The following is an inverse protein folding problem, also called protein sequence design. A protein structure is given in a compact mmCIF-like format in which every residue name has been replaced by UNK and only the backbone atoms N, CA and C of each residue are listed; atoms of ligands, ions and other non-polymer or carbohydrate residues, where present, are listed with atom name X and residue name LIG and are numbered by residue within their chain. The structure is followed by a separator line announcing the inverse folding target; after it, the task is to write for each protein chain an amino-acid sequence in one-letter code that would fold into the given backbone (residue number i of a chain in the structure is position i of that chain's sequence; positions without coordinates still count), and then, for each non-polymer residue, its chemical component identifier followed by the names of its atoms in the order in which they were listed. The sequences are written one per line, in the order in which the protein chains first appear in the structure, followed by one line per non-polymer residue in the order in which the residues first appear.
data_IF_956635090910
#
_entry.id   IF_956635090910
#
_cell.length_a   1.000
_cell.length_b   1.000
_cell.length_c   1.000
_cell.angle_alpha   90.00
_cell.angle_beta   90.00
_cell.angle_gamma   90.00
#
_symmetry.space_group_name_H-M   'P 1'
#
loop_
_entity.id
_entity.type
_entity.pdbx_description
1 polymer ?
#
# COMPACT_ATOMS: atom_id res chain seq x y z
N UNK A 1 7.94 2.19 0.81
CA UNK A 1 7.08 0.46 1.37
C UNK A 1 8.17 -0.35 1.56
N UNK A 2 9.29 -0.41 1.23
CA UNK A 2 10.44 -1.19 1.86
C UNK A 2 10.75 -1.34 3.07
N UNK A 3 10.88 -0.07 3.75
CA UNK A 3 11.50 -0.05 5.07
C UNK A 3 10.65 -0.81 6.22
N UNK A 4 9.08 -0.05 5.87
CA UNK A 4 8.31 -1.14 6.67
C UNK A 4 8.05 -2.61 6.82
N UNK A 5 8.34 -2.64 5.36
CA UNK A 5 7.97 -4.73 5.09
C UNK A 5 9.48 -4.82 5.95
N UNK A 6 10.49 -4.55 5.95
CA UNK A 6 11.56 -4.49 6.87
C UNK A 6 11.66 -5.29 8.39
N UNK A 7 11.06 -3.50 8.65
CA UNK A 7 11.12 -3.41 10.17
C UNK A 7 9.50 -3.16 10.74
N UNK A 8 8.11 -3.86 10.32
CA UNK A 8 7.57 -4.06 10.53
C UNK A 8 5.96 -4.72 9.74
N UNK A 9 6.78 -6.07 9.55
CA UNK A 9 5.65 -6.74 8.18
C UNK A 9 4.64 -7.09 8.34
N UNK A 10 4.04 -7.58 9.78
CA UNK A 10 2.82 -7.61 10.33
C UNK A 10 2.19 -6.47 10.09
N UNK A 11 2.72 -5.55 10.52
CA UNK A 11 1.60 -3.50 10.64
C UNK A 11 1.52 -3.71 9.38
N UNK A 12 2.47 -3.80 8.05
CA UNK A 12 2.49 -3.57 6.42
C UNK A 12 1.08 -4.37 6.02
N UNK A 13 1.39 -5.84 6.41
CA UNK A 13 0.85 -6.86 5.48
C UNK A 13 -1.00 -5.85 6.24
N UNK A 14 -1.05 -6.18 7.72
CA UNK A 14 -2.55 -5.54 8.33
C UNK A 14 -2.94 -4.51 7.75
N UNK A 15 -2.15 -3.18 7.34
CA UNK A 15 -2.44 -2.21 7.06
C UNK A 15 -3.05 -2.60 5.45
N UNK A 16 -1.97 -3.15 5.00
CA UNK A 16 -2.20 -3.39 3.15
C UNK A 16 -4.07 -4.30 3.44
N UNK A 17 -4.22 -5.48 4.07
CA UNK A 17 -5.85 -5.84 4.09
C UNK A 17 -6.46 -5.31 4.35
N UNK A 18 -6.64 -3.76 5.20
CA UNK A 18 -7.62 -3.00 5.82
C UNK A 18 -8.28 -2.42 4.18
N UNK A 19 -6.90 -1.81 3.69
CA UNK A 19 -7.07 -1.02 2.54
C UNK A 19 -7.49 -1.81 1.20
N UNK A 20 -7.53 -3.19 1.24
CA UNK A 20 -8.33 -4.00 0.13
C UNK A 20 -9.71 -4.33 0.49
N UNK A 21 -10.24 -4.23 1.90
CA UNK A 21 -11.18 -4.81 2.25
C UNK A 21 -11.85 -3.07 2.61
N UNK A 22 -11.28 -1.83 2.40
CA UNK A 22 -12.01 -0.67 2.35
C UNK A 22 -12.76 -0.28 0.99
N UNK A 23 -13.45 1.12 1.05
CA UNK A 23 -13.84 1.60 -0.21
C UNK A 23 -13.35 2.75 0.11
N UNK A 24 -13.12 3.90 -1.02
CA UNK A 24 -12.38 4.95 -1.72
C UNK A 24 -13.07 5.71 -2.59
N UNK A 25 -12.65 7.00 -2.66
CA UNK A 25 -13.15 8.12 -2.96
C UNK A 25 -12.82 8.45 -4.19
N UNK A 26 -11.93 7.51 -5.12
CA UNK A 26 -10.91 7.91 -6.22
C UNK A 26 -12.40 7.79 -7.53
N UNK A 27 -13.65 7.35 -7.29
CA UNK A 27 -14.58 7.55 -8.38
C UNK A 27 -15.82 8.57 -8.07
N UNK A 28 -15.45 9.36 -7.06
CA UNK A 28 -16.37 10.22 -6.46
C UNK A 28 -16.36 11.86 -7.13
N UNK A 29 -16.26 12.84 -6.91
CA UNK A 29 -16.75 13.91 -7.70
C UNK A 29 -15.91 14.62 -6.52
N UNK A 30 -14.44 15.45 -6.31
CA UNK A 30 -13.72 16.40 -4.96
C UNK A 30 -14.90 18.00 -5.20
N UNK A 31 -15.75 17.75 -4.67
CA UNK A 31 -16.48 19.26 -4.44
C UNK A 31 -16.53 19.83 -3.84
N UNK A 32 -17.38 20.34 -3.01
CA UNK A 32 -17.44 21.13 -1.86
C UNK A 32 -18.18 20.35 -0.89
N UNK A 33 -19.22 19.56 -1.61
CA UNK A 33 -19.53 18.58 -0.74
C UNK A 33 -19.46 17.53 -0.47
N UNK A 34 -18.34 17.00 -0.84
CA UNK A 34 -17.67 15.86 -0.60
C UNK A 34 -16.52 16.42 0.70
N UNK A 35 -16.40 17.39 0.90
CA UNK A 35 -15.44 18.03 1.92
C UNK A 35 -16.04 18.99 2.47
N UNK A 36 -17.52 19.04 2.81
CA UNK A 36 -18.12 18.96 4.03
C UNK A 36 -18.95 18.16 5.28
N UNK A 37 -18.31 16.90 4.40
CA UNK A 37 -18.80 15.83 5.12
C UNK A 37 -17.78 15.78 6.32
N UNK A 38 -18.76 15.24 7.55
CA UNK A 38 -17.92 14.86 8.84
C UNK A 38 -17.21 13.52 8.29
N UNK A 39 -15.84 13.66 8.97
CA UNK A 39 -14.99 12.38 8.87
C UNK A 39 -15.75 10.97 9.50
N UNK A 40 -16.12 11.36 10.99
CA UNK A 40 -17.17 10.00 11.09
C UNK A 40 -18.21 8.96 10.31
N UNK A 41 -18.87 9.66 9.72
CA UNK A 41 -19.82 8.91 8.68
C UNK A 41 -18.95 8.60 7.38
N UNK A 42 -18.00 9.34 7.12
CA UNK A 42 -17.00 9.03 5.74
C UNK A 42 -16.14 8.18 6.35
N UNK A 43 -16.17 7.41 7.25
CA UNK A 43 -14.81 6.62 8.09
C UNK A 43 -16.08 5.32 8.12
N UNK A 44 -16.83 5.16 7.86
CA UNK A 44 -18.25 4.23 8.33
C UNK A 44 -18.46 3.97 6.97
N UNK A 45 -18.94 4.72 6.36
CA UNK A 45 -19.24 4.87 4.95
C UNK A 45 -17.74 3.90 4.39
N UNK A 46 -16.54 4.43 4.15
CA UNK A 46 -15.23 3.31 3.81
C UNK A 46 -15.32 2.56 4.58
N UNK A 47 -15.96 2.17 5.48
CA UNK A 47 -15.79 0.11 5.81
C UNK A 47 -14.41 0.67 6.55
N UNK A 48 -13.80 1.96 7.02
CA UNK A 48 -12.75 2.11 7.92
C UNK A 48 -12.82 2.13 9.78
N UNK A 49 -14.14 2.22 10.22
CA UNK A 49 -14.39 2.15 11.64
C UNK A 49 -15.04 0.64 11.88
N UNK A 50 -14.25 0.04 13.10
CA UNK A 50 -14.26 -0.59 13.77
C UNK A 50 -14.29 -2.35 12.84
N UNK A 51 -14.22 -2.17 11.86
CA UNK A 51 -13.78 -3.75 11.48
C UNK A 51 -12.78 -4.30 11.51
N UNK A 52 -13.43 -5.68 12.29
CA UNK A 52 -12.16 -6.91 12.45
C UNK A 52 -12.42 -7.39 10.95
N UNK A 53 -11.27 -7.44 10.37
CA UNK A 53 -11.04 -7.26 8.67
C UNK A 53 -10.72 -9.45 9.00
N UNK A 54 -11.19 -9.79 8.32
CA UNK A 54 -10.85 -11.50 7.93
C UNK A 54 -10.04 -11.59 6.98
N UNK A 55 -8.67 -12.00 7.20
CA UNK A 55 -8.07 -11.66 6.03
C UNK A 55 -8.37 -13.16 5.09
N UNK A 56 -8.37 -12.84 3.50
CA UNK A 56 -8.53 -13.71 3.10
C UNK A 56 -7.38 -14.74 2.14
N UNK A 57 -7.33 -15.86 1.95
CA UNK A 57 -5.97 -16.68 1.12
C UNK A 57 -5.53 -15.81 0.23
N UNK A 58 -6.38 -14.65 -0.63
CA UNK A 58 -5.91 -13.95 -1.75
C UNK A 58 -5.51 -12.79 -1.33
N UNK A 59 -5.78 -12.33 -0.32
CA UNK A 59 -4.89 -11.33 0.19
C UNK A 59 -3.13 -11.61 0.21
N UNK A 60 -3.66 -12.66 0.97
CA UNK A 60 -1.76 -12.98 0.76
C UNK A 60 -1.19 -13.30 -0.17
N UNK A 61 -1.57 -13.99 -1.61
CA UNK A 61 -0.90 -13.88 -2.68
C UNK A 61 -0.81 -12.63 -3.46
N UNK A 62 -1.92 -11.49 -3.03
CA UNK A 62 -1.78 -10.35 -3.68
C UNK A 62 -0.39 -9.69 -3.09
N UNK A 63 -0.04 -9.76 -1.94
CA UNK A 63 0.48 -9.18 -1.00
C UNK A 63 1.76 -9.43 -1.05
N UNK A 64 2.19 -10.95 -1.09
CA UNK A 64 3.34 -11.27 -1.32
C UNK A 64 4.09 -11.23 -2.77
N UNK A 65 2.66 -11.49 -3.98
CA UNK A 65 3.19 -11.09 -5.65
C UNK A 65 3.66 -9.38 -5.54
N UNK A 66 2.69 -8.80 -5.21
CA UNK A 66 3.19 -7.01 -4.94
C UNK A 66 4.30 -7.10 -4.34
N UNK A 67 4.55 -7.51 -3.25
CA UNK A 67 5.60 -6.91 -2.33
C UNK A 67 6.89 -7.68 -3.17
N UNK A 68 7.03 -9.15 -3.38
CA UNK A 68 8.19 -9.43 -4.77
C UNK A 68 8.09 -8.58 -5.94
N UNK A 69 6.92 -8.09 -7.00
CA UNK A 69 7.10 -7.12 -8.04
C UNK A 69 8.28 -6.13 -7.94
N UNK A 70 7.79 -5.19 -6.42
CA UNK A 70 8.06 -4.21 -6.21
C UNK A 70 9.79 -4.32 -5.01
N UNK A 71 10.04 -5.22 -4.96
CA UNK A 71 11.53 -5.54 -4.68
C UNK A 71 12.53 -5.81 -5.96
N UNK A 72 11.68 -6.57 -6.88
CA UNK A 72 12.57 -7.04 -7.97
C UNK A 72 12.60 -5.52 -9.09
N UNK A 73 11.61 -4.73 -9.33
CA UNK A 73 11.65 -3.57 -9.47
C UNK A 73 12.52 -2.76 -9.01
N UNK A 74 12.77 -2.49 -7.61
CA UNK A 74 13.89 -1.29 -7.04
C UNK A 74 15.08 -1.99 -7.55
N UNK A 75 15.58 -3.41 -7.42
CA UNK A 75 16.88 -3.73 -7.73
C UNK A 75 17.12 -3.66 -9.26
N UNK A 76 16.33 -3.71 -10.02
CA UNK A 76 16.15 -3.86 -11.40
C UNK A 76 16.82 -2.33 -11.47
N UNK A 77 15.72 -1.30 -11.38
CA UNK A 77 16.33 0.46 -11.54
C UNK A 77 17.25 0.71 -10.88
N UNK A 78 18.34 -0.21 -9.98
CA UNK A 78 19.08 -0.14 -9.28
C UNK A 78 20.03 -0.01 -10.04
N UNK A 79 20.18 -1.35 -11.17
CA UNK A 79 21.65 -1.26 -11.66
C UNK A 79 22.44 -1.01 -12.34
N UNK A 80 21.91 0.46 -12.97
CA UNK A 80 22.44 1.45 -13.54
C UNK A 80 22.79 2.25 -12.69
N UNK A 81 22.73 2.55 -11.59
CA UNK A 81 23.19 3.66 -10.77
C UNK A 81 24.38 2.76 -9.82
N UNK A 82 24.25 1.71 -9.76
CA UNK A 82 25.36 0.57 -9.22
C UNK A 82 26.31 0.63 -10.23
N UNK A 83 26.49 0.34 -12.08
CA UNK A 83 27.05 0.30 -12.91
C UNK A 83 27.85 1.67 -12.98
N UNK A 84 27.27 2.77 -12.94
CA UNK A 84 27.67 3.99 -13.22
C UNK A 84 28.85 4.31 -11.87
N UNK A 85 28.76 3.93 -10.63
CA UNK A 85 29.31 4.00 -9.62
C UNK A 85 30.71 2.99 -9.88
N UNK A 86 30.64 1.83 -10.09
CA UNK A 86 31.64 0.94 -10.48
C UNK A 86 32.70 1.65 -11.39
N UNK A 87 32.31 1.87 -12.36
CA UNK A 87 32.63 2.92 -13.69
C UNK A 87 33.63 3.88 -13.18
N UNK A 88 33.03 4.54 -12.03
CA UNK A 88 33.60 5.92 -11.58
C UNK A 88 34.79 5.62 -10.82
N UNK A 89 34.99 4.64 -10.17
CA UNK A 89 35.72 3.72 -9.17
C UNK A 89 36.81 3.01 -9.42
N UNK A 90 36.33 2.44 -10.73
CA UNK A 90 37.71 1.70 -12.03
C UNK A 90 38.13 2.34 -12.76
#
# INVERSE_FOLDING_TARGET
MALGLCFAPRAVYRAFVRGRHSRNCYCESYDDELLDQKIGPLRERLGLRGAEIVPRPTDRLTFVGGSMTGLMLQFVSGLPLYALLCWLIA
#
